data_IF_004959485344
#
_entry.id   IF_004959485344
#
_cell.length_a   1.000
_cell.length_b   1.000
_cell.length_c   1.000
_cell.angle_alpha   90.00
_cell.angle_beta   90.00
_cell.angle_gamma   90.00
#
_symmetry.space_group_name_H-M   'P 1'
#
loop_
_entity.id
_entity.type
_entity.pdbx_description
1 polymer ?
#
# COMPACT_ATOMS: atom_id res chain seq x y z
N UNK A 1 -25.93 26.70 7.89
CA UNK A 1 -25.25 26.08 8.89
C UNK A 1 -24.94 24.66 8.14
N UNK A 2 -25.92 23.91 7.23
CA UNK A 2 -25.64 22.91 6.36
C UNK A 2 -24.89 23.25 5.57
N UNK A 3 -24.21 24.39 4.60
CA UNK A 3 -23.62 24.82 3.42
C UNK A 3 -22.15 25.32 3.81
N UNK A 4 -21.88 25.49 5.45
CA UNK A 4 -20.50 25.57 6.10
C UNK A 4 -19.68 24.20 6.32
N UNK A 5 -20.30 23.42 6.77
CA UNK A 5 -20.06 21.88 6.67
C UNK A 5 -19.53 21.16 5.71
N UNK A 6 -20.43 21.38 4.73
CA UNK A 6 -20.03 20.80 3.00
C UNK A 6 -18.69 21.54 2.36
N UNK A 7 -18.56 22.68 3.01
CA UNK A 7 -17.28 23.57 2.26
C UNK A 7 -16.26 23.33 2.99
N UNK A 8 -15.96 22.81 4.30
CA UNK A 8 -14.68 22.07 5.10
C UNK A 8 -14.42 21.00 3.93
N UNK A 9 -15.75 19.89 3.85
CA UNK A 9 -15.45 18.82 3.03
C UNK A 9 -14.99 18.82 1.87
N UNK A 10 -14.52 19.85 1.22
CA UNK A 10 -14.00 20.09 0.05
C UNK A 10 -13.38 19.16 -0.80
N UNK A 11 -14.15 18.30 -2.16
CA UNK A 11 -13.54 17.66 -2.61
C UNK A 11 -12.26 16.90 -2.34
N UNK A 12 -12.30 16.08 -1.21
CA UNK A 12 -10.67 15.42 -1.47
C UNK A 12 -11.13 14.41 -2.25
N UNK A 13 -11.12 14.49 -4.28
CA UNK A 13 -10.55 13.68 -4.66
C UNK A 13 -9.06 14.11 -4.95
N UNK A 14 -8.67 13.11 -3.94
CA UNK A 14 -7.12 12.40 -4.47
C UNK A 14 -6.97 12.42 -6.11
N UNK A 15 -6.38 13.00 -6.92
CA UNK A 15 -6.71 12.48 -7.92
C UNK A 15 -5.73 11.20 -7.94
N UNK A 16 -6.29 10.34 -8.31
CA UNK A 16 -5.17 8.95 -8.95
C UNK A 16 -4.48 9.42 -9.12
N UNK A 17 -2.88 9.16 -8.66
CA UNK A 17 -1.56 9.15 -9.20
C UNK A 17 -1.37 8.42 -9.93
N UNK A 18 -1.29 8.92 -11.53
CA UNK A 18 -1.16 8.03 -12.82
C UNK A 18 0.00 7.46 -12.36
N UNK A 19 -0.07 6.06 -12.83
CA UNK A 19 0.78 5.87 -12.88
C UNK A 19 1.90 5.98 -14.42
N UNK A 20 3.34 5.95 -14.22
CA UNK A 20 4.15 6.11 -14.84
C UNK A 20 5.22 4.80 -15.73
N UNK A 21 5.07 4.59 -16.83
CA UNK A 21 6.44 3.96 -17.09
C UNK A 21 7.63 4.06 -16.58
N UNK A 22 8.06 3.24 -17.01
CA UNK A 22 9.89 3.64 -16.65
C UNK A 22 10.65 4.69 -17.05
N UNK A 23 9.86 5.36 -18.21
CA UNK A 23 10.64 6.60 -18.99
C UNK A 23 9.88 7.51 -18.09
N UNK A 24 8.73 7.37 -17.33
CA UNK A 24 8.43 8.16 -16.36
C UNK A 24 7.42 8.85 -17.07
N UNK A 25 6.48 8.20 -18.26
CA UNK A 25 5.12 8.47 -19.12
C UNK A 25 4.25 8.29 -18.14
N UNK A 26 3.22 9.13 -18.38
CA UNK A 26 1.76 8.84 -17.71
C UNK A 26 1.42 7.28 -19.23
N UNK A 27 0.94 6.26 -18.18
CA UNK A 27 0.12 5.17 -18.66
C UNK A 27 -1.28 5.82 -18.20
N UNK A 28 -2.05 5.23 -19.50
CA UNK A 28 -3.90 6.23 -19.65
C UNK A 28 -4.24 4.53 -19.96
N UNK A 29 -3.46 3.55 -20.63
CA UNK A 29 -4.09 2.12 -21.03
C UNK A 29 -3.91 0.82 -19.64
N UNK A 30 -5.20 0.46 -19.47
CA UNK A 30 -5.44 -0.22 -18.30
C UNK A 30 -4.50 -1.70 -18.47
N UNK A 31 -4.09 -2.51 -19.72
CA UNK A 31 -3.67 -3.14 -20.10
C UNK A 31 -2.68 -3.22 -19.84
N UNK A 32 -2.03 -1.75 -20.08
CA UNK A 32 -0.59 -1.05 -20.02
C UNK A 32 -0.01 -1.20 -18.31
N UNK A 33 -1.19 -0.44 -17.93
CA UNK A 33 -1.11 -0.02 -16.05
C UNK A 33 -0.93 -1.22 -15.68
N UNK A 34 -1.52 -2.71 -15.86
CA UNK A 34 -1.94 -4.01 -15.23
C UNK A 34 -0.15 -4.88 -15.99
N UNK A 35 0.63 -4.56 -17.06
CA UNK A 35 1.66 -5.16 -17.31
C UNK A 35 2.63 -4.24 -16.05
N UNK A 36 2.66 -2.52 -16.06
CA UNK A 36 3.82 -2.10 -15.56
C UNK A 36 3.73 -2.85 -13.78
N UNK A 37 2.54 -3.02 -13.26
CA UNK A 37 2.32 -3.96 -12.07
C UNK A 37 3.36 -5.11 -11.65
N UNK A 38 2.58 -5.55 -13.12
CA UNK A 38 3.51 -7.59 -13.05
C UNK A 38 5.00 -6.85 -12.96
N UNK A 39 5.47 -5.98 -14.04
CA UNK A 39 7.24 -5.59 -13.95
C UNK A 39 7.71 -5.30 -12.61
N UNK A 40 6.54 -4.64 -12.26
CA UNK A 40 7.48 -4.18 -10.86
C UNK A 40 7.24 -4.82 -9.59
N UNK A 41 6.37 -5.57 -9.75
CA UNK A 41 6.38 -6.64 -8.52
C UNK A 41 7.35 -7.88 -9.26
N UNK A 42 7.83 -8.32 -10.25
CA UNK A 42 8.45 -8.91 -10.30
C UNK A 42 10.13 -8.71 -10.44
N UNK A 43 10.47 -7.35 -10.46
CA UNK A 43 11.53 -6.90 -10.39
C UNK A 43 11.74 -6.53 -8.70
N UNK A 44 10.90 -6.48 -7.66
CA UNK A 44 11.10 -6.36 -6.36
C UNK A 44 11.03 -7.51 -5.55
N UNK A 45 10.11 -8.35 -6.33
CA UNK A 45 10.54 -9.85 -5.42
C UNK A 45 11.57 -10.94 -5.73
N UNK A 46 11.86 -11.07 -7.36
CA UNK A 46 13.37 -11.18 -7.57
C UNK A 46 14.73 -10.81 -7.10
N UNK A 47 14.58 -9.52 -6.79
CA UNK A 47 15.83 -8.89 -6.82
C UNK A 47 16.40 -9.69 -5.56
N UNK A 48 17.88 -9.84 -5.83
CA UNK A 48 18.88 -11.45 -5.46
C UNK A 48 19.47 -9.57 -3.98
N UNK A 49 19.44 -10.73 -3.18
CA UNK A 49 20.23 -10.12 -1.72
C UNK A 49 21.77 -8.89 -2.39
N UNK A 50 21.39 -7.98 -1.02
CA UNK A 50 22.49 -7.54 -1.79
C UNK A 50 24.21 -8.06 -1.15
N UNK A 51 24.61 -7.93 -2.00
CA UNK A 51 26.72 -8.67 -2.39
C UNK A 51 27.07 -8.50 -0.75
N UNK A 52 27.10 -7.04 -0.38
CA UNK A 52 27.19 -6.56 1.02
C UNK A 52 26.68 -6.29 1.65
N UNK A 53 26.22 -7.10 3.06
CA UNK A 53 25.44 -7.01 4.12
C UNK A 53 25.55 -5.07 4.81
N UNK A 54 24.68 -5.21 4.31
CA UNK A 54 24.25 -3.68 5.02
C UNK A 54 25.23 -3.36 6.39
N UNK A 55 25.99 -2.59 6.64
CA UNK A 55 26.54 -2.13 7.95
C UNK A 55 25.87 -1.53 9.02
N UNK A 56 24.91 -2.46 9.76
CA UNK A 56 24.29 -2.35 11.12
C UNK A 56 24.47 -2.98 11.99
N UNK A 57 24.69 -2.15 13.39
CA UNK A 57 24.90 -2.69 14.14
C UNK A 57 23.25 -3.37 14.95
N UNK A 58 23.54 -4.72 15.05
CA UNK A 58 22.60 -5.54 15.36
C UNK A 58 21.78 -4.89 16.54
N UNK A 59 20.70 -4.31 16.29
CA UNK A 59 19.59 -4.06 17.41
C UNK A 59 19.15 -5.58 18.41
N UNK A 60 19.17 -5.39 19.66
CA UNK A 60 18.71 -6.31 20.89
C UNK A 60 17.41 -6.99 19.62
N UNK A 61 17.64 -8.04 19.46
CA UNK A 61 16.08 -8.62 18.47
C UNK A 61 15.42 -9.50 19.81
N UNK A 62 14.27 -8.75 19.96
CA UNK A 62 13.34 -9.93 20.67
C UNK A 62 12.56 -9.05 20.14
N UNK A 63 11.83 -8.89 19.10
CA UNK A 63 10.72 -8.57 18.92
C UNK A 63 10.00 -9.44 17.92
N UNK A 64 8.93 -10.74 18.39
CA UNK A 64 8.59 -11.72 17.84
C UNK A 64 7.46 -11.10 16.84
N UNK A 65 7.81 -10.86 15.77
CA UNK A 65 6.86 -10.17 14.38
C UNK A 65 6.34 -12.33 14.17
N UNK A 66 5.21 -12.09 14.32
CA UNK A 66 4.49 -13.71 13.82
C UNK A 66 4.52 -12.93 12.37
N UNK A 67 5.59 -13.93 11.63
CA UNK A 67 6.25 -13.83 10.44
C UNK A 67 5.15 -15.61 9.51
N UNK A 68 3.64 -15.85 10.34
CA UNK A 68 3.23 -16.68 9.88
C UNK A 68 2.93 -16.42 8.31
N UNK A 69 2.51 -17.16 7.58
CA UNK A 69 2.25 -17.48 6.09
C UNK A 69 1.58 -16.76 6.02
N UNK A 70 1.30 -15.56 5.58
CA UNK A 70 0.20 -14.56 5.07
C UNK A 70 -0.49 -15.20 4.47
N UNK A 71 -1.92 -15.66 4.78
CA UNK A 71 -2.91 -16.43 3.73
C UNK A 71 -3.66 -16.08 3.04
N UNK A 72 -3.80 -16.41 1.97
CA UNK A 72 -4.75 -15.30 0.73
C UNK A 72 -6.21 -15.08 1.44
N UNK A 73 -6.23 -15.69 2.18
CA UNK A 73 -7.61 -15.30 2.82
C UNK A 73 -7.72 -13.93 3.72
N UNK A 74 -6.27 -13.65 4.49
CA UNK A 74 -5.76 -12.47 4.90
C UNK A 74 -5.47 -11.27 4.18
N UNK A 75 -4.86 -11.79 3.09
CA UNK A 75 -4.94 -10.49 1.98
C UNK A 75 -6.49 -9.98 1.32
N UNK A 76 -7.20 -11.50 1.15
CA UNK A 76 -8.36 -10.82 0.28
C UNK A 76 -9.34 -9.99 1.78
N UNK A 77 -9.08 -10.42 2.98
CA UNK A 77 -9.75 -9.66 4.18
C UNK A 77 -9.20 -8.15 3.91
N UNK A 78 -7.78 -7.93 3.83
CA UNK A 78 -7.03 -6.80 4.37
C UNK A 78 -7.51 -5.95 2.99
N UNK A 79 -7.68 -6.30 1.96
CA UNK A 79 -8.39 -5.59 0.36
C UNK A 79 -9.57 -5.16 0.41
N UNK A 80 -10.48 -6.01 1.45
CA UNK A 80 -12.00 -5.85 1.53
C UNK A 80 -12.17 -4.43 2.50
N UNK A 81 -11.45 -4.64 4.23
CA UNK A 81 -11.41 -3.67 4.91
C UNK A 81 -11.12 -2.10 3.60
N UNK A 82 -10.08 -1.88 3.38
CA UNK A 82 -9.55 -0.74 2.33
C UNK A 82 -10.10 -0.38 1.37
N UNK A 83 -11.19 -1.61 0.79
CA UNK A 83 -12.11 -1.10 -0.08
C UNK A 83 -13.29 -0.56 0.83
N UNK A 84 -13.61 -1.04 1.88
CA UNK A 84 -14.83 -0.32 2.91
C UNK A 84 -14.63 0.44 3.73
N UNK A 85 -13.15 1.37 3.57
CA UNK A 85 -12.58 2.47 4.25
C UNK A 85 -12.81 2.28 5.84
N UNK A 86 -12.82 1.00 6.41
CA UNK A 86 -12.89 0.54 7.52
C UNK A 86 -11.64 0.14 8.41
N UNK A 87 -10.32 0.30 7.74
CA UNK A 87 -8.88 -0.33 8.05
C UNK A 87 -8.39 0.37 9.36
N UNK A 88 -8.63 -0.02 10.51
CA UNK A 88 -8.07 0.32 11.35
C UNK A 88 -6.82 0.91 11.29
N UNK A 89 -6.61 2.20 11.77
CA UNK A 89 -4.99 2.60 12.07
C UNK A 89 -4.24 1.98 12.55
N UNK A 90 -2.69 1.90 12.88
CA UNK A 90 -2.09 0.90 13.30
C UNK A 90 -2.04 1.33 15.07
N UNK A 91 -2.75 2.26 15.09
CA UNK A 91 -3.38 2.35 16.73
C UNK A 91 -4.38 1.29 17.04
N UNK A 92 -4.87 0.39 16.25
CA UNK A 92 -6.18 -1.14 17.24
C UNK A 92 -7.38 0.12 17.32
N UNK A 93 -7.78 1.14 16.61
CA UNK A 93 -9.04 2.15 17.27
C UNK A 93 -9.83 1.86 16.51
N UNK A 94 -11.04 1.18 16.88
CA UNK A 94 -12.34 1.16 16.13
C UNK A 94 -12.63 2.58 15.63
N UNK A 95 -12.90 3.03 14.32
CA UNK A 95 -14.24 4.51 14.46
C UNK A 95 -14.72 3.92 15.00
N UNK A 96 -15.51 4.75 15.86
CA UNK A 96 -17.05 4.82 16.56
C UNK A 96 -18.10 5.16 15.87
N UNK A 97 -19.23 4.56 16.79
CA UNK A 97 -20.25 4.44 16.18
C UNK A 97 -21.48 5.68 15.29
#
# INVERSE_FOLDING_TARGET
MYDTTKKLYGNRHKPERPVKNKEGKVITNIKEQQNRWVEHFKELLNRPAPLNPPNIEAAPTDLATDVGSTTIEEISMAIRQIKSGKAAGPDNIPAGH
#
